data_IF_060579740705
#
_entry.id   IF_060579740705
#
_cell.length_a   1.000
_cell.length_b   1.000
_cell.length_c   1.000
_cell.angle_alpha   90.00
_cell.angle_beta   90.00
_cell.angle_gamma   90.00
#
_symmetry.space_group_name_H-M   'P 1'
#
loop_
_entity.id
_entity.type
_entity.pdbx_description
1 polymer ?
#
# COMPACT_ATOMS: atom_id res chain seq x y z
N UNK A 1 -4.54 -8.40 -11.33
CA UNK A 1 -5.21 -7.29 -11.28
C UNK A 1 -6.10 -6.59 -10.20
N UNK A 2 -6.35 -7.76 -9.33
CA UNK A 2 -7.99 -8.05 -8.73
C UNK A 2 -7.93 -7.32 -7.38
N UNK A 3 -6.29 -6.87 -6.88
CA UNK A 3 -5.99 -6.18 -5.74
C UNK A 3 -5.80 -4.69 -5.64
N UNK A 4 -5.81 -4.15 -7.44
CA UNK A 4 -5.41 -2.72 -7.23
C UNK A 4 -7.25 -2.24 -7.34
N UNK A 5 -8.00 -3.25 -8.00
CA UNK A 5 -9.59 -2.85 -8.30
C UNK A 5 -10.12 -3.12 -6.67
N UNK A 6 -9.67 -4.14 -6.00
CA UNK A 6 -10.26 -3.84 -4.28
C UNK A 6 -9.85 -2.96 -3.82
N UNK A 7 -8.45 -2.25 -3.79
CA UNK A 7 -8.35 -1.39 -3.26
C UNK A 7 -8.86 0.34 -3.63
N UNK A 8 -9.31 0.53 -4.98
CA UNK A 8 -9.96 1.52 -5.52
C UNK A 8 -11.24 1.53 -5.10
N UNK A 9 -12.00 0.07 -4.88
CA UNK A 9 -13.86 0.02 -4.56
C UNK A 9 -14.21 0.15 -3.19
N UNK A 10 -12.92 -0.38 -2.35
CA UNK A 10 -13.41 -0.93 -1.15
C UNK A 10 -12.07 -0.32 0.45
N UNK A 11 -11.02 0.80 -0.39
CA UNK A 11 -10.16 1.15 0.21
C UNK A 11 -9.05 0.47 1.37
N UNK A 12 -8.55 0.59 2.07
CA UNK A 12 -7.62 -0.40 3.02
C UNK A 12 -8.28 -1.56 3.27
N UNK A 13 -9.81 -1.74 3.45
CA UNK A 13 -10.36 -2.79 4.49
C UNK A 13 -9.91 -4.45 3.77
N UNK A 14 -9.27 -4.87 4.96
CA UNK A 14 -8.75 -6.11 4.24
C UNK A 14 -10.36 -7.06 5.08
N UNK A 15 -10.67 -8.12 4.10
CA UNK A 15 -11.27 -8.83 4.01
C UNK A 15 -11.52 -9.73 5.35
N UNK A 16 -12.64 -9.43 6.03
CA UNK A 16 -12.57 -10.35 7.26
C UNK A 16 -12.79 -12.08 6.88
N UNK A 17 -11.71 -12.62 7.27
CA UNK A 17 -11.85 -14.23 7.02
C UNK A 17 -11.73 -14.91 8.58
N UNK A 18 -12.99 -15.99 8.50
CA UNK A 18 -12.79 -16.82 9.95
C UNK A 18 -11.90 -18.38 9.77
N UNK A 19 -10.77 -17.96 11.00
CA UNK A 19 -9.90 -19.25 10.87
C UNK A 19 -8.42 -19.15 10.87
N UNK A 20 -7.75 -17.60 11.31
CA UNK A 20 -6.99 -17.20 11.16
C UNK A 20 -5.71 -16.64 12.90
N UNK A 21 -5.56 -17.80 13.45
CA UNK A 21 -4.18 -17.57 14.27
C UNK A 21 -3.88 -18.75 13.98
N UNK A 22 -2.54 -18.91 14.48
CA UNK A 22 -1.18 -18.18 15.16
C UNK A 22 -0.56 -17.72 14.27
N UNK A 23 -0.20 -16.14 13.84
CA UNK A 23 0.32 -15.50 12.77
C UNK A 23 -0.18 -13.81 13.53
N UNK A 24 -1.43 -13.77 13.99
CA UNK A 24 -1.61 -13.51 15.47
C UNK A 24 -1.87 -11.80 15.30
N UNK A 25 -2.26 -10.93 14.53
CA UNK A 25 -2.82 -9.88 14.71
C UNK A 25 -4.44 -9.78 14.15
N UNK A 26 -4.97 -9.91 14.74
CA UNK A 26 -6.74 -9.68 14.80
C UNK A 26 -6.40 -8.15 14.33
N UNK A 27 -7.33 -7.47 13.45
CA UNK A 27 -7.31 -6.02 12.83
C UNK A 27 -6.99 -5.51 14.40
N UNK A 28 -6.12 -4.83 14.41
CA UNK A 28 -5.64 -3.80 16.31
C UNK A 28 -5.86 -2.32 15.41
N UNK A 29 -5.75 -2.48 13.62
CA UNK A 29 -6.36 -1.30 13.14
C UNK A 29 -7.37 -1.35 12.36
N UNK A 30 -7.86 -0.18 12.14
CA UNK A 30 -9.08 -0.14 11.28
C UNK A 30 -8.92 -0.63 9.78
N UNK A 31 -8.42 -0.93 9.52
CA UNK A 31 -7.86 -1.75 8.17
C UNK A 31 -6.41 -2.43 8.06
N UNK A 32 -6.28 -3.12 8.99
CA UNK A 32 -5.11 -3.49 8.99
C UNK A 32 -3.83 -3.73 7.94
N UNK A 33 -3.49 -2.84 7.30
CA UNK A 33 -2.66 -2.81 6.78
C UNK A 33 -1.27 -3.04 7.12
N UNK A 34 -0.95 -2.97 8.59
CA UNK A 34 0.13 -3.15 8.74
C UNK A 34 0.51 -4.81 9.76
N UNK A 35 -0.77 -5.38 8.89
CA UNK A 35 -0.66 -6.36 9.53
C UNK A 35 -0.21 -7.56 8.65
N UNK A 36 0.57 -8.41 8.53
CA UNK A 36 1.51 -9.23 8.05
C UNK A 36 1.70 -10.75 8.59
N UNK A 37 1.31 -11.98 7.64
CA UNK A 37 1.01 -13.22 8.16
C UNK A 37 2.16 -14.02 8.02
N UNK A 38 3.37 -13.47 7.33
CA UNK A 38 4.42 -14.29 6.80
C UNK A 38 5.78 -12.94 6.90
N UNK A 39 6.31 -13.68 8.12
CA UNK A 39 7.83 -12.81 8.19
C UNK A 39 9.01 -13.94 7.98
N UNK A 40 9.51 -13.65 6.48
CA UNK A 40 11.08 -14.55 6.38
C UNK A 40 12.34 -13.86 5.79
N UNK A 41 13.43 -14.18 6.19
CA UNK A 41 14.50 -13.72 5.74
C UNK A 41 14.19 -14.18 4.06
N UNK A 42 15.35 -12.93 3.12
CA UNK A 42 15.05 -13.42 1.66
C UNK A 42 16.42 -13.99 1.21
N UNK A 43 16.54 -15.57 1.15
CA UNK A 43 17.69 -15.55 0.31
C UNK A 43 19.17 -15.21 -0.20
N UNK A 44 19.88 -15.18 0.34
CA UNK A 44 20.88 -14.37 -0.48
C UNK A 44 20.80 -12.46 0.09
N UNK A 45 20.41 -12.01 0.51
CA UNK A 45 20.05 -10.91 0.81
C UNK A 45 19.96 -10.61 2.54
N UNK A 46 19.97 -9.00 3.02
CA UNK A 46 19.25 -8.69 4.31
C UNK A 46 18.46 -8.94 4.46
N UNK A 47 17.75 -9.03 4.07
CA UNK A 47 16.39 -8.45 3.57
C UNK A 47 15.72 -9.26 4.32
N UNK A 48 14.21 -9.00 5.13
CA UNK A 48 13.65 -9.56 5.62
C UNK A 48 11.95 -8.86 4.82
N UNK A 49 11.33 -10.02 4.69
CA UNK A 49 10.29 -10.00 3.67
C UNK A 49 9.10 -10.06 5.05
N UNK A 50 8.43 -8.82 4.88
CA UNK A 50 7.15 -8.99 5.82
C UNK A 50 5.87 -9.35 4.66
N UNK A 51 5.07 -10.35 4.61
CA UNK A 51 3.78 -10.41 3.67
C UNK A 51 3.05 -10.57 4.03
N UNK A 52 1.77 -9.80 3.92
CA UNK A 52 0.22 -10.04 4.19
C UNK A 52 -0.66 -10.63 2.58
N UNK A 53 -1.80 -11.01 2.73
CA UNK A 53 -2.68 -11.08 1.24
C UNK A 53 -2.70 -10.27 0.03
N UNK A 54 -2.68 -9.14 0.86
CA UNK A 54 -2.73 -7.84 -0.41
C UNK A 54 -1.36 -7.24 -0.70
N UNK A 55 -0.48 -6.81 0.37
CA UNK A 55 0.35 -5.94 0.31
C UNK A 55 1.71 -6.79 0.72
N UNK A 56 2.98 -6.33 0.93
CA UNK A 56 4.48 -6.66 1.74
C UNK A 56 5.14 -5.82 1.81
N UNK A 57 5.67 -5.93 2.90
CA UNK A 57 7.10 -4.67 3.20
C UNK A 57 8.60 -5.55 3.07
N UNK A 58 9.17 -4.75 2.26
CA UNK A 58 10.83 -5.48 1.67
C UNK A 58 11.81 -4.82 2.51
N UNK A 59 11.43 -3.34 2.40
CA UNK A 59 13.21 -2.35 3.02
C UNK A 59 12.25 -1.91 4.24
N UNK A 60 11.18 -1.96 5.06
CA UNK A 60 10.34 -1.36 5.80
C UNK A 60 10.32 -2.00 7.26
N UNK A 61 10.94 -1.70 8.43
CA UNK A 61 10.43 -2.78 9.67
C UNK A 61 8.85 -1.83 10.28
N UNK A 62 8.27 -2.34 10.23
CA UNK A 62 6.64 -1.96 10.44
C UNK A 62 6.72 -2.42 12.27
N UNK A 63 7.56 -3.33 12.57
CA UNK A 63 7.86 -3.10 14.25
C UNK A 63 8.17 -1.46 15.04
N UNK A 64 8.86 -0.74 14.05
CA UNK A 64 9.53 0.27 14.16
C UNK A 64 8.33 1.59 14.19
N UNK A 65 7.80 1.99 15.04
CA UNK A 65 7.16 3.33 15.52
C UNK A 65 7.04 4.45 14.46
N UNK A 66 8.29 5.02 13.91
CA UNK A 66 8.58 5.78 13.45
C UNK A 66 8.08 5.68 11.65
N UNK A 67 8.50 4.46 11.34
CA UNK A 67 8.19 3.95 9.96
C UNK A 67 6.36 3.60 9.77
N UNK A 68 5.91 2.89 11.19
CA UNK A 68 4.43 3.39 10.76
C UNK A 68 4.45 4.50 11.04
N UNK A 69 4.22 5.23 11.78
CA UNK A 69 3.89 6.50 11.51
C UNK A 69 3.29 7.63 10.55
N UNK A 70 5.25 7.45 9.88
CA UNK A 70 4.86 7.91 8.64
C UNK A 70 4.04 7.26 7.47
N UNK A 71 3.97 6.04 7.12
CA UNK A 71 2.98 5.33 6.51
C UNK A 71 1.48 5.85 7.12
N UNK A 72 0.72 5.82 7.92
CA UNK A 72 -0.50 6.54 8.66
C UNK A 72 -0.54 7.83 7.86
N UNK A 73 0.26 8.82 8.20
CA UNK A 73 0.07 10.08 7.66
C UNK A 73 0.16 9.80 6.10
N UNK A 74 0.96 9.54 5.58
CA UNK A 74 0.41 9.21 3.93
C UNK A 74 -0.79 8.51 3.89
N UNK A 75 -1.38 7.36 4.50
CA UNK A 75 -2.99 7.29 4.63
C UNK A 75 -3.45 8.08 4.60
N UNK A 76 -3.82 8.65 5.47
CA UNK A 76 -4.60 9.80 6.58
C UNK A 76 -4.38 10.61 5.16
N UNK A 77 -3.20 11.43 4.56
CA UNK A 77 -3.22 12.66 3.30
C UNK A 77 -4.22 12.19 2.47
N UNK A 78 -3.65 10.30 1.95
CA UNK A 78 -4.63 9.92 0.77
C UNK A 78 -6.34 9.95 0.84
N UNK A 79 -6.80 9.67 2.07
CA UNK A 79 -8.04 9.62 2.75
C UNK A 79 -8.68 11.11 2.66
N UNK A 80 -8.15 12.07 2.94
CA UNK A 80 -7.88 13.56 2.96
C UNK A 80 -8.60 13.81 1.65
N UNK A 81 -7.77 13.80 0.66
CA UNK A 81 -7.84 13.83 -0.78
C UNK A 81 -9.31 13.57 -1.25
N UNK A 82 -10.37 12.02 -0.85
CA UNK A 82 -11.38 11.75 -1.49
C UNK A 82 -12.61 12.81 -0.36
N UNK A 83 -11.67 13.02 0.74
CA UNK A 83 -13.01 13.91 1.55
C UNK A 83 -13.37 15.49 0.82
N UNK A 84 -11.84 16.12 0.33
CA UNK A 84 -11.90 17.70 -0.30
C UNK A 84 -12.82 18.01 -1.33
N UNK A 85 -13.92 17.09 -1.50
CA UNK A 85 -15.22 17.79 -2.52
C UNK A 85 -15.30 18.03 -3.95
N UNK A 86 -13.11 17.77 -4.30
CA UNK A 86 -13.04 17.88 -5.71
C UNK A 86 -13.20 16.48 -6.27
N UNK A 87 -13.09 16.45 -7.65
CA UNK A 87 -13.24 15.46 -8.48
C UNK A 87 -11.68 15.30 -8.16
N UNK A 88 -10.97 13.63 -7.97
CA UNK A 88 -10.28 13.52 -7.88
C UNK A 88 -9.43 12.41 -9.54
N UNK A 89 -8.57 12.67 -10.05
CA UNK A 89 -7.84 12.33 -11.44
C UNK A 89 -7.11 11.43 -11.05
N UNK A 90 -6.82 10.22 -10.73
CA UNK A 90 -5.65 8.73 -10.45
C UNK A 90 -5.08 9.14 -12.36
N UNK A 91 -4.24 9.27 -12.32
CA UNK A 91 -3.18 8.88 -13.34
C UNK A 91 -2.15 7.94 -13.04
N UNK A 92 -2.13 7.00 -14.11
CA UNK A 92 -0.85 5.89 -14.04
C UNK A 92 0.02 6.42 -14.83
N UNK A 93 1.37 6.99 -14.18
CA UNK A 93 2.03 7.69 -14.96
C UNK A 93 2.86 6.59 -15.97
N UNK A 94 2.85 5.09 -15.42
CA UNK A 94 4.15 4.40 -15.79
C UNK A 94 3.38 2.87 -15.78
N UNK A 95 2.81 2.61 -17.13
CA UNK A 95 2.45 1.37 -16.98
C UNK A 95 3.24 0.21 -17.42
N UNK A 96 4.25 0.20 -18.23
CA UNK A 96 5.36 -0.22 -18.70
C UNK A 96 6.49 0.53 -18.63
N UNK A 97 7.64 -0.28 -18.25
CA UNK A 97 9.13 0.51 -18.52
C UNK A 97 9.36 1.09 -19.36
N UNK A 98 8.40 0.84 -20.96
CA UNK A 98 9.01 1.86 -22.00
C UNK A 98 8.27 2.92 -22.20
N UNK A 99 7.11 2.96 -21.10
CA UNK A 99 6.80 4.72 -21.06
C UNK A 99 7.61 5.23 -19.87
N UNK A 100 8.32 4.74 -18.97
CA UNK A 100 9.04 5.57 -18.17
C UNK A 100 10.11 6.86 -18.83
N UNK A 101 9.97 6.79 -20.16
CA UNK A 101 11.04 7.73 -20.84
C UNK A 101 9.42 8.68 -21.34
N UNK A 102 8.74 8.58 -20.67
CA UNK A 102 7.02 9.59 -21.60
C UNK A 102 6.94 10.14 -20.16
N UNK A 103 7.28 9.87 -19.23
CA UNK A 103 6.71 10.30 -17.79
C UNK A 103 6.82 11.86 -17.89
N UNK A 104 7.79 12.50 -18.50
CA UNK A 104 7.60 14.18 -18.72
C UNK A 104 6.63 14.59 -19.57
N UNK A 105 6.39 13.90 -20.90
CA UNK A 105 5.42 14.21 -21.69
C UNK A 105 4.10 14.26 -20.56
N UNK A 106 4.28 13.64 -19.69
CA UNK A 106 2.66 13.53 -18.71
C UNK A 106 2.28 14.49 -17.82
N UNK A 107 4.07 14.63 -17.28
CA UNK A 107 3.99 16.14 -16.00
C UNK A 107 3.90 17.29 -17.22
N UNK A 108 4.26 17.26 -17.96
CA UNK A 108 3.89 18.50 -19.03
C UNK A 108 2.36 18.74 -19.53
N UNK A 109 1.72 17.57 -19.88
CA UNK A 109 0.53 18.07 -20.09
C UNK A 109 -0.18 18.50 -18.80
N UNK A 110 -0.10 17.43 -17.56
CA UNK A 110 -0.94 18.29 -16.08
C UNK A 110 -0.81 19.49 -15.44
N UNK A 111 0.54 20.15 -15.86
CA UNK A 111 1.38 21.31 -15.10
C UNK A 111 0.61 22.49 -16.06
N UNK A 112 -0.39 22.36 -17.40
CA UNK A 112 -0.62 24.02 -18.48
C UNK A 112 -1.96 24.12 -17.91
#
# INVERSE_FOLDING_TARGET
HEGLVHFLRKGFEAPARAGLGAGGQRPNEKHGFFDFTTRKPVPGTELVMCRSHLHSFWHDDMADPATKASYSARIEGFERLGSAGKMLLFVRAVATTAELARADELLGALTK
#
